data_IF_563761961406
#
_entry.id   IF_563761961406
#
_cell.length_a   1.000
_cell.length_b   1.000
_cell.length_c   1.000
_cell.angle_alpha   90.00
_cell.angle_beta   90.00
_cell.angle_gamma   90.00
#
_symmetry.space_group_name_H-M   'P 1'
#
loop_
_entity.id
_entity.type
_entity.pdbx_description
1 polymer ?
#
# COMPACT_ATOMS: atom_id res chain seq x y z
N UNK A 1 22.57 -11.31 -45.16
CA UNK A 1 23.35 -11.13 -44.16
C UNK A 1 22.14 -10.62 -43.16
N UNK A 2 22.48 -11.81 -41.58
CA UNK A 2 21.82 -10.78 -40.44
C UNK A 2 21.53 -9.60 -40.31
N UNK A 3 20.68 -8.79 -39.55
CA UNK A 3 20.73 -7.67 -39.24
C UNK A 3 21.31 -7.34 -38.17
N UNK A 4 22.35 -6.80 -37.68
CA UNK A 4 22.97 -6.81 -36.50
C UNK A 4 21.73 -5.56 -35.66
N UNK A 5 21.51 -5.78 -34.37
CA UNK A 5 20.72 -5.09 -33.73
C UNK A 5 21.53 -3.49 -33.56
N UNK A 6 20.28 -2.76 -33.18
CA UNK A 6 20.72 -1.27 -32.86
C UNK A 6 21.55 -0.94 -31.86
N UNK A 7 22.35 -0.43 -31.41
CA UNK A 7 22.94 -0.28 -29.66
C UNK A 7 21.83 0.02 -28.83
N UNK A 8 21.75 -0.59 -27.76
CA UNK A 8 20.49 -0.69 -26.52
C UNK A 8 20.45 1.24 -26.35
N UNK A 9 18.79 1.27 -26.89
CA UNK A 9 18.73 2.72 -26.53
C UNK A 9 18.01 3.63 -25.05
N UNK A 10 18.74 2.25 -24.13
CA UNK A 10 19.38 2.46 -22.77
C UNK A 10 20.79 3.03 -22.30
N UNK A 11 21.35 2.15 -23.04
CA UNK A 11 22.79 2.12 -22.23
C UNK A 11 23.56 3.72 -22.94
N UNK A 12 22.93 4.64 -22.89
CA UNK A 12 23.73 5.66 -23.18
C UNK A 12 22.73 7.24 -22.69
N UNK A 13 22.02 6.86 -21.65
CA UNK A 13 21.01 8.04 -21.49
C UNK A 13 21.43 8.41 -19.95
N UNK A 14 21.12 9.73 -19.39
CA UNK A 14 21.57 10.00 -18.45
C UNK A 14 20.13 9.14 -17.19
N UNK A 15 20.26 8.70 -15.70
CA UNK A 15 18.96 8.37 -15.21
C UNK A 15 17.92 9.70 -14.98
N UNK A 16 16.95 8.96 -15.02
CA UNK A 16 15.33 10.30 -14.79
C UNK A 16 15.31 10.07 -13.38
N UNK A 17 15.24 11.16 -12.92
CA UNK A 17 14.83 11.30 -11.24
C UNK A 17 13.10 10.91 -11.32
N UNK A 18 12.56 10.24 -10.46
CA UNK A 18 11.13 10.72 -10.13
C UNK A 18 10.77 11.09 -9.36
N UNK A 19 9.38 11.95 -9.39
CA UNK A 19 8.61 12.54 -8.56
C UNK A 19 7.20 11.94 -8.16
N UNK A 20 6.92 12.03 -7.20
CA UNK A 20 5.20 11.83 -7.24
C UNK A 20 4.44 13.34 -7.67
N UNK A 21 3.84 13.44 -8.73
CA UNK A 21 3.12 14.57 -9.11
C UNK A 21 1.81 14.38 -8.66
N UNK A 22 1.43 13.79 -8.10
CA UNK A 22 -0.34 13.93 -7.95
C UNK A 22 -0.46 12.44 -6.72
N UNK A 23 -1.10 12.65 -5.61
CA UNK A 23 -1.86 11.65 -5.04
C UNK A 23 -3.48 11.70 -4.61
N UNK A 24 -4.02 10.83 -4.80
CA UNK A 24 -5.41 10.34 -4.42
C UNK A 24 -5.94 9.02 -3.34
N UNK A 25 -6.90 9.25 -2.45
CA UNK A 25 -7.34 8.10 -1.66
C UNK A 25 -9.01 8.66 -1.78
N UNK A 26 -9.55 7.17 -1.88
CA UNK A 26 -11.03 7.20 -1.83
C UNK A 26 -10.82 5.73 -1.02
N UNK A 27 -12.11 5.92 0.37
CA UNK A 27 -12.63 5.03 1.20
C UNK A 27 -14.46 4.94 1.26
N UNK A 28 -14.72 4.04 1.50
CA UNK A 28 -16.14 3.79 1.39
C UNK A 28 -16.81 4.44 2.24
N UNK A 29 -18.45 5.10 1.52
CA UNK A 29 -19.21 5.45 2.91
C UNK A 29 -19.75 4.60 3.68
N UNK A 30 -19.86 3.94 3.66
CA UNK A 30 -20.19 2.99 5.27
C UNK A 30 -19.28 3.01 6.43
N UNK A 31 -19.28 3.73 7.58
CA UNK A 31 -18.83 3.27 8.54
C UNK A 31 -19.46 2.18 9.41
N UNK A 32 -18.22 1.15 9.63
CA UNK A 32 -18.49 0.37 11.18
C UNK A 32 -17.73 0.46 12.59
N UNK A 33 -18.39 0.64 13.37
CA UNK A 33 -17.92 1.83 14.43
C UNK A 33 -17.18 0.32 15.37
N UNK A 34 -16.64 0.24 16.25
CA UNK A 34 -16.33 -0.64 17.23
C UNK A 34 -17.56 -1.44 18.12
N UNK A 35 -18.73 -0.37 18.24
CA UNK A 35 -19.86 -0.52 19.10
C UNK A 35 -20.87 -1.42 17.86
N UNK A 36 -20.87 -1.39 16.35
CA UNK A 36 -21.63 -2.27 16.16
C UNK A 36 -20.82 -3.88 16.02
N UNK A 37 -19.84 -3.25 15.67
CA UNK A 37 -18.89 -5.07 15.80
C UNK A 37 -19.35 -5.68 17.49
N UNK A 38 -19.56 -5.00 18.27
CA UNK A 38 -20.33 -6.10 19.12
C UNK A 38 -21.40 -6.76 19.40
N UNK A 39 -22.21 -6.07 18.08
CA UNK A 39 -23.14 -6.80 17.95
C UNK A 39 -23.45 -7.82 17.10
N UNK A 40 -21.73 -8.33 16.58
CA UNK A 40 -21.55 -9.14 15.59
C UNK A 40 -20.76 -10.54 16.53
N UNK A 41 -19.40 -10.31 17.33
CA UNK A 41 -18.53 -10.97 18.30
C UNK A 41 -18.89 -10.19 19.17
N UNK A 42 -18.32 -11.04 20.35
CA UNK A 42 -17.89 -10.83 21.57
C UNK A 42 -17.03 -10.07 21.72
N UNK A 43 -16.81 -8.40 22.04
CA UNK A 43 -15.99 -7.93 22.08
C UNK A 43 -16.95 -6.08 22.41
N UNK A 44 -16.03 -5.10 22.84
CA UNK A 44 -16.43 -3.56 23.31
C UNK A 44 -15.52 -2.35 22.40
N UNK A 45 -15.78 -1.52 22.63
CA UNK A 45 -14.70 -0.83 22.19
C UNK A 45 -13.57 -0.59 23.14
N UNK A 46 -13.30 -0.45 24.15
CA UNK A 46 -12.57 -0.61 25.37
C UNK A 46 -11.63 -1.55 24.69
N UNK A 47 -11.55 -2.87 24.70
CA UNK A 47 -10.90 -3.77 24.20
C UNK A 47 -10.49 -3.48 23.00
N UNK A 48 -10.86 -3.13 21.69
CA UNK A 48 -10.64 -3.08 20.44
C UNK A 48 -9.63 -1.53 20.22
N UNK A 49 -9.91 -0.37 20.79
CA UNK A 49 -9.22 0.70 20.80
C UNK A 49 -8.05 0.84 21.77
N UNK A 50 -8.00 -0.03 22.64
CA UNK A 50 -6.38 0.08 23.42
C UNK A 50 -5.57 -1.54 23.28
N UNK A 51 -6.20 -2.13 22.43
CA UNK A 51 -5.60 -3.19 21.61
C UNK A 51 -4.82 -2.91 20.02
N UNK A 52 -5.52 -1.87 19.28
CA UNK A 52 -4.98 -1.43 18.23
C UNK A 52 -5.07 0.00 17.52
N UNK A 53 -5.79 0.46 18.12
CA UNK A 53 -6.12 2.16 18.06
C UNK A 53 -7.42 2.48 17.53
N UNK A 54 -8.03 1.44 16.80
CA UNK A 54 -9.16 1.57 16.30
C UNK A 54 -10.11 2.09 16.91
N UNK A 55 -11.67 2.90 15.90
CA UNK A 55 -12.28 3.62 16.52
C UNK A 55 -13.28 2.66 15.71
N UNK A 56 -13.09 2.90 14.59
CA UNK A 56 -14.08 2.57 13.18
C UNK A 56 -13.05 2.34 12.02
N UNK A 57 -13.45 1.33 11.06
CA UNK A 57 -13.52 1.39 9.41
C UNK A 57 -14.42 1.50 8.60
N UNK A 58 -14.03 1.39 7.37
CA UNK A 58 -14.75 1.59 6.30
C UNK A 58 -14.98 -0.08 5.78
N UNK A 59 -16.33 -0.01 5.04
CA UNK A 59 -16.99 -0.98 4.45
C UNK A 59 -17.57 -0.78 3.17
N UNK A 60 -16.85 -1.50 2.11
CA UNK A 60 -17.64 -1.48 0.67
C UNK A 60 -18.93 -1.98 0.73
N UNK A 61 -19.68 -0.91 -0.39
CA UNK A 61 -20.62 -1.60 -0.86
C UNK A 61 -20.55 -2.94 -1.68
N UNK A 62 -21.42 -3.81 -1.65
CA UNK A 62 -21.73 -5.54 -2.53
C UNK A 62 -21.32 -5.03 -3.53
N UNK A 63 -21.70 -4.01 -4.63
CA UNK A 63 -21.62 -3.68 -5.78
C UNK A 63 -20.29 -2.76 -5.49
N UNK A 64 -19.38 -2.22 -5.22
CA UNK A 64 -18.46 -1.67 -4.66
C UNK A 64 -17.13 -2.61 -4.62
N UNK A 65 -16.53 -2.46 -6.02
CA UNK A 65 -15.51 -3.69 -5.91
C UNK A 65 -13.86 -3.10 -6.21
N UNK A 66 -12.67 -4.03 -5.74
CA UNK A 66 -11.82 -3.30 -5.41
C UNK A 66 -10.89 -2.23 -6.51
N UNK A 67 -11.48 -2.44 -7.92
CA UNK A 67 -11.32 -2.16 -9.10
C UNK A 67 -12.13 -0.45 -8.79
N UNK A 68 -13.45 -0.67 -7.97
CA UNK A 68 -14.21 1.08 -7.91
C UNK A 68 -13.31 1.98 -7.39
N UNK A 69 -12.81 1.11 -6.09
CA UNK A 69 -12.32 2.32 -4.98
C UNK A 69 -10.87 3.00 -6.03
N UNK A 70 -10.44 1.68 -6.44
CA UNK A 70 -8.69 2.01 -7.05
C UNK A 70 -9.17 3.02 -8.16
N UNK A 71 -9.91 3.07 -8.66
CA UNK A 71 -10.31 3.96 -9.96
C UNK A 71 -10.77 5.15 -9.55
N UNK A 72 -11.68 5.20 -8.45
CA UNK A 72 -11.88 6.75 -7.79
C UNK A 72 -10.54 7.15 -7.18
N UNK A 73 -9.52 6.62 -6.41
CA UNK A 73 -8.24 7.16 -5.59
C UNK A 73 -7.50 8.23 -7.03
N UNK A 74 -7.15 6.66 -7.78
CA UNK A 74 -6.84 7.18 -9.61
C UNK A 74 -7.31 8.53 -9.91
N UNK A 75 -8.27 8.51 -10.10
CA UNK A 75 -9.14 9.97 -10.12
C UNK A 75 -8.71 11.18 -9.28
N UNK A 76 -8.61 10.55 -8.14
CA UNK A 76 -8.21 12.09 -7.19
C UNK A 76 -6.89 12.14 -7.51
N UNK A 77 -5.94 11.25 -8.11
CA UNK A 77 -4.55 11.50 -7.82
C UNK A 77 -4.57 12.20 -9.32
N UNK A 78 -5.06 12.40 -10.31
CA UNK A 78 -5.38 12.83 -11.58
C UNK A 78 -5.68 13.78 -12.11
N UNK A 79 -6.48 14.22 -10.89
CA UNK A 79 -6.97 15.25 -10.64
C UNK A 79 -6.07 16.58 -10.51
N UNK A 80 -5.32 15.80 -9.39
CA UNK A 80 -4.49 17.04 -7.91
C UNK A 80 -3.11 17.36 -9.07
N UNK A 81 -3.07 15.75 -10.11
CA UNK A 81 -1.83 16.10 -11.14
C UNK A 81 -1.98 16.83 -12.08
N UNK A 82 -2.90 17.17 -12.64
CA UNK A 82 -3.50 17.71 -13.46
C UNK A 82 -3.59 16.93 -15.04
N UNK A 83 -3.57 15.84 -15.01
CA UNK A 83 -3.29 15.04 -16.01
C UNK A 83 -4.68 13.47 -16.32
N UNK A 84 -4.54 13.26 -17.80
CA UNK A 84 -5.97 12.25 -18.41
C UNK A 84 -5.42 11.16 -18.23
N UNK A 85 -5.94 10.12 -18.69
CA UNK A 85 -5.77 9.07 -18.62
C UNK A 85 -4.76 8.55 -19.86
N UNK A 86 -4.86 9.46 -20.53
CA UNK A 86 -4.20 9.27 -21.81
C UNK A 86 -2.87 9.20 -21.92
N UNK A 87 -2.33 9.97 -20.73
CA UNK A 87 -0.90 10.17 -20.00
C UNK A 87 -0.38 9.57 -19.43
N UNK A 88 -1.00 8.11 -19.47
CA UNK A 88 -0.88 6.93 -18.65
C UNK A 88 -0.25 5.99 -19.06
N UNK A 89 1.01 6.04 -18.93
CA UNK A 89 1.82 4.47 -19.69
C UNK A 89 1.76 3.47 -19.23
N UNK A 90 1.77 3.02 -17.71
CA UNK A 90 1.60 1.92 -16.55
C UNK A 90 0.67 2.17 -15.77
N UNK A 91 -0.02 1.37 -15.22
CA UNK A 91 -0.78 1.02 -13.95
C UNK A 91 -0.68 0.06 -13.53
N UNK A 92 0.29 -0.48 -12.32
CA UNK A 92 0.45 -0.87 -10.87
C UNK A 92 -0.40 -1.04 -10.32
N UNK A 93 -1.15 -2.06 -9.36
CA UNK A 93 -2.14 -2.20 -8.67
C UNK A 93 -1.95 -3.04 -7.18
N UNK A 94 -1.21 -2.97 -6.34
CA UNK A 94 -0.96 -3.62 -5.02
C UNK A 94 -2.60 -3.91 -4.28
N UNK A 95 -2.38 -5.04 -4.64
CA UNK A 95 -3.87 -5.57 -3.72
C UNK A 95 -3.74 -6.93 -3.25
N UNK A 96 -4.23 -7.56 -2.24
CA UNK A 96 -4.56 -9.23 -1.94
C UNK A 96 -5.85 -9.48 -1.75
N UNK A 97 -7.11 -8.32 -2.42
CA UNK A 97 -8.31 -8.37 -2.80
C UNK A 97 -8.79 -8.35 -4.16
N UNK A 98 -8.07 -8.80 -5.19
CA UNK A 98 -8.55 -8.87 -6.88
C UNK A 98 -10.40 -8.70 -7.07
N UNK A 99 -10.13 -8.37 -7.96
CA UNK A 99 -11.78 -8.39 -8.69
C UNK A 99 -11.80 -9.80 -8.98
N UNK A 100 -10.74 -10.17 -9.34
CA UNK A 100 -10.51 -11.74 -10.14
C UNK A 100 -9.03 -12.43 -10.35
N UNK A 101 -9.06 -13.26 -9.95
CA UNK A 101 -7.76 -14.33 -10.01
C UNK A 101 -7.15 -13.60 -11.64
N UNK A 102 -7.79 -13.67 -12.54
CA UNK A 102 -7.67 -13.13 -13.61
C UNK A 102 -8.88 -13.05 -14.47
N UNK A 103 -8.64 -11.61 -15.10
CA UNK A 103 -7.52 -10.62 -15.79
C UNK A 103 -7.08 -10.23 -14.33
N UNK A 104 -5.97 -9.18 -14.29
CA UNK A 104 -5.39 -8.11 -13.19
C UNK A 104 -6.99 -6.84 -13.16
N UNK A 105 -6.71 -6.78 -11.68
CA UNK A 105 -7.34 -5.68 -11.41
C UNK A 105 -7.17 -4.17 -11.99
N UNK A 106 -5.52 -4.36 -12.31
CA UNK A 106 -5.50 -3.08 -13.54
C UNK A 106 -6.00 -2.45 -14.23
N UNK A 107 -6.49 -3.67 -14.87
CA UNK A 107 -7.50 -3.55 -16.38
C UNK A 107 -8.26 -3.16 -16.44
N UNK A 108 -9.41 -3.44 -15.28
CA UNK A 108 -10.46 -2.81 -14.87
C UNK A 108 -10.09 -1.66 -14.18
N UNK A 109 -9.39 -0.69 -13.71
CA UNK A 109 -9.15 0.05 -13.44
C UNK A 109 -9.07 1.44 -15.05
N UNK A 110 -8.10 0.40 -15.38
CA UNK A 110 -7.64 1.40 -17.15
C UNK A 110 -8.83 1.61 -17.91
N UNK A 111 -9.88 0.84 -17.99
CA UNK A 111 -11.18 1.28 -18.41
C UNK A 111 -11.77 1.88 -17.76
N UNK A 112 -12.33 2.07 -16.79
CA UNK A 112 -12.75 3.51 -15.82
C UNK A 112 -12.26 4.83 -15.96
N UNK A 113 -10.81 4.74 -16.05
CA UNK A 113 -9.66 6.06 -15.84
C UNK A 113 -10.10 6.17 -17.34
N UNK A 114 -10.11 5.81 -18.17
CA UNK A 114 -9.85 5.79 -19.74
C UNK A 114 -8.40 6.43 -20.23
N UNK A 115 -7.35 4.89 -19.21
CA UNK A 115 -6.17 5.16 -20.08
C UNK A 115 -5.99 3.86 -21.01
N UNK A 116 -6.43 4.26 -21.81
CA UNK A 116 -6.42 2.97 -22.88
C UNK A 116 -4.79 3.08 -23.74
N UNK A 117 -3.89 3.43 -23.47
CA UNK A 117 -2.41 3.15 -23.44
C UNK A 117 -1.81 2.48 -22.10
N UNK A 118 -2.35 2.20 -21.22
CA UNK A 118 -1.70 2.10 -20.37
C UNK A 118 -1.56 0.35 -20.39
N UNK A 119 -0.23 -0.25 -19.61
CA UNK A 119 0.17 -1.52 -19.61
C UNK A 119 -0.77 -1.63 -18.12
N UNK A 120 -1.02 -3.16 -17.93
CA UNK A 120 -1.63 -2.94 -16.67
C UNK A 120 -1.18 -4.81 -16.30
N UNK A 121 -0.64 -4.21 -15.05
CA UNK A 121 -0.32 -5.32 -13.89
C UNK A 121 -0.48 -5.08 -12.57
N UNK A 122 -0.99 -6.13 -11.99
CA UNK A 122 -1.12 -6.31 -10.43
C UNK A 122 -0.15 -7.11 -9.82
N UNK A 123 0.23 -6.37 -8.09
CA UNK A 123 1.47 -6.85 -7.42
C UNK A 123 1.19 -7.54 -6.40
N UNK A 124 1.06 -8.76 -5.97
CA UNK A 124 0.88 -9.28 -4.83
C UNK A 124 2.20 -9.24 -4.00
N UNK A 125 2.13 -8.46 -3.11
CA UNK A 125 3.02 -8.33 -1.97
C UNK A 125 2.49 -8.26 -1.06
N UNK A 126 1.18 -8.38 -0.28
CA UNK A 126 0.21 -7.80 0.95
C UNK A 126 0.10 -7.04 0.92
N UNK A 127 0.50 -6.48 2.32
CA UNK A 127 0.54 -4.73 3.01
C UNK A 127 1.38 -4.28 2.51
N UNK A 128 2.69 -4.51 1.68
CA UNK A 128 3.60 -4.03 1.28
C UNK A 128 3.66 -3.49 -0.05
N UNK A 129 2.34 -3.84 -0.85
CA UNK A 129 2.55 -4.38 -1.97
C UNK A 129 2.65 -2.69 -2.60
N UNK A 130 2.46 -1.75 -2.21
CA UNK A 130 2.02 -0.23 -2.32
C UNK A 130 3.88 0.46 -2.96
N UNK A 131 4.28 0.14 -1.62
CA UNK A 131 6.24 0.83 -1.77
C UNK A 131 6.57 -0.51 -3.01
N UNK A 132 6.21 -1.50 -3.12
CA UNK A 132 6.95 -2.27 -4.04
C UNK A 132 6.58 -1.95 -5.42
N UNK A 133 5.38 -1.25 -5.60
CA UNK A 133 5.02 -0.80 -6.61
C UNK A 133 5.31 0.48 -7.04
N UNK A 134 5.64 1.17 -6.14
CA UNK A 134 6.39 2.22 -5.82
C UNK A 134 7.96 2.22 -6.39
N UNK A 135 8.54 1.17 -6.11
CA UNK A 135 10.21 0.69 -6.44
C UNK A 135 10.19 0.01 -8.13
N UNK A 136 9.08 -0.99 -8.32
CA UNK A 136 9.10 -1.30 -9.97
C UNK A 136 8.89 0.41 -10.62
N UNK A 137 8.03 1.25 -10.51
CA UNK A 137 7.60 2.07 -10.97
C UNK A 137 8.86 3.01 -11.81
N UNK A 138 9.71 3.13 -10.80
CA UNK A 138 10.73 3.87 -10.53
C UNK A 138 12.11 3.08 -11.29
N UNK A 139 11.73 1.97 -11.51
CA UNK A 139 12.92 1.38 -12.46
C UNK A 139 12.37 1.77 -13.91
N UNK A 140 10.94 1.38 -14.30
CA UNK A 140 10.20 2.17 -15.52
C UNK A 140 10.70 3.32 -16.02
N UNK A 141 10.23 4.30 -15.29
CA UNK A 141 10.79 5.57 -15.63
C UNK A 141 11.99 6.16 -15.48
N UNK A 142 13.13 5.40 -14.28
CA UNK A 142 14.62 5.52 -14.39
C UNK A 142 15.37 5.54 -16.08
N UNK A 143 15.13 4.15 -16.40
CA UNK A 143 15.21 3.59 -17.35
C UNK A 143 14.43 3.90 -19.08
N UNK A 144 14.24 4.93 -18.74
CA UNK A 144 13.12 5.58 -20.10
C UNK A 144 12.48 4.93 -20.17
N UNK A 145 11.83 3.73 -20.21
CA UNK A 145 10.61 2.36 -20.39
C UNK A 145 9.04 3.46 -20.66
N UNK A 146 8.77 4.20 -19.53
CA UNK A 146 8.09 4.89 -19.58
C UNK A 146 7.67 5.94 -18.65
N UNK A 147 7.16 6.88 -19.59
CA UNK A 147 7.27 8.63 -18.59
C UNK A 147 6.14 8.53 -17.02
N UNK A 148 5.13 8.35 -17.80
CA UNK A 148 4.25 8.35 -16.01
C UNK A 148 3.43 7.30 -15.75
N UNK A 149 3.39 6.88 -14.66
CA UNK A 149 3.15 5.59 -14.14
C UNK A 149 2.26 5.58 -13.22
N UNK A 150 1.14 4.96 -12.57
CA UNK A 150 0.08 5.38 -11.95
C UNK A 150 0.09 3.97 -11.19
N UNK A 151 0.19 4.46 -9.89
CA UNK A 151 0.59 3.17 -8.40
C UNK A 151 -0.51 3.30 -7.28
N UNK A 152 -1.59 2.25 -7.96
CA UNK A 152 -2.54 1.75 -6.85
C UNK A 152 -1.95 1.32 -5.82
N UNK A 153 -2.72 1.49 -4.23
CA UNK A 153 -3.07 0.28 -3.74
C UNK A 153 -4.48 -0.07 -3.04
N UNK A 154 -5.04 -0.87 -3.62
CA UNK A 154 -6.57 -1.21 -3.13
C UNK A 154 -6.80 -2.35 -2.38
N UNK A 155 -8.15 -2.04 -1.33
CA UNK A 155 -8.58 -3.31 -1.06
C UNK A 155 -10.01 -3.52 -0.23
N UNK A 156 -10.48 -4.17 -0.69
CA UNK A 156 -11.85 -4.97 -0.39
C UNK A 156 -11.53 -6.32 0.65
N UNK A 157 -10.82 -5.81 2.06
CA UNK A 157 -10.38 -6.95 3.38
C UNK A 157 -11.54 -7.22 3.66
N UNK A 158 -12.72 -6.80 3.70
CA UNK A 158 -13.77 -7.15 4.36
C UNK A 158 -14.61 -8.10 3.63
N UNK A 159 -14.37 -8.31 2.40
CA UNK A 159 -14.51 -10.04 1.85
C UNK A 159 -14.17 -11.15 2.11
N UNK A 160 -12.78 -11.18 2.87
CA UNK A 160 -11.84 -12.35 2.94
C UNK A 160 -11.44 -11.96 4.70
N UNK A 161 -12.42 -10.85 5.37
CA UNK A 161 -12.58 -11.26 6.72
C UNK A 161 -13.58 -12.02 7.62
N UNK A 162 -13.00 -12.71 8.29
CA UNK A 162 -13.73 -13.94 8.92
C UNK A 162 -14.53 -13.16 10.37
N UNK A 163 -15.61 -12.83 10.24
CA UNK A 163 -16.55 -11.96 11.00
C UNK A 163 -16.94 -12.77 12.46
N UNK A 164 -16.52 -13.74 12.50
CA UNK A 164 -16.92 -14.93 13.57
C UNK A 164 -15.27 -14.53 14.71
N UNK A 165 -13.95 -14.73 13.74
CA UNK A 165 -12.84 -14.49 14.59
C UNK A 165 -12.65 -12.99 14.96
N UNK A 166 -13.08 -12.81 16.18
CA UNK A 166 -12.65 -11.35 17.01
C UNK A 166 -10.91 -11.31 17.48
N UNK A 167 -10.63 -11.85 17.09
CA UNK A 167 -9.21 -11.64 17.02
C UNK A 167 -8.48 -10.49 15.95
N UNK A 168 -9.33 -10.67 14.69
CA UNK A 168 -8.98 -10.52 13.16
C UNK A 168 -9.74 -9.22 12.76
N UNK A 169 -11.47 -9.84 12.72
CA UNK A 169 -12.24 -9.27 12.28
C UNK A 169 -12.25 -7.83 12.59
N UNK A 170 -11.45 -7.21 13.52
CA UNK A 170 -11.22 -6.05 14.82
C UNK A 170 -10.54 -4.84 13.11
N UNK A 171 -9.40 -5.72 12.93
CA UNK A 171 -8.24 -4.73 12.54
C UNK A 171 -8.69 -4.32 11.03
N UNK A 172 -10.18 -4.84 10.09
CA UNK A 172 -9.62 -5.10 8.95
C UNK A 172 -10.61 -4.07 7.88
N UNK A 173 -10.14 -2.94 7.62
CA UNK A 173 -11.18 -2.43 6.55
C UNK A 173 -10.83 -2.02 5.15
N UNK A 174 -11.84 -1.63 4.31
CA UNK A 174 -11.59 -1.22 2.52
C UNK A 174 -11.32 0.38 2.48
N UNK A 175 -10.34 0.69 1.50
CA UNK A 175 -10.16 1.55 0.81
C UNK A 175 -8.99 1.23 -0.37
N UNK A 176 -8.66 2.78 -0.83
CA UNK A 176 -7.45 2.77 -2.34
C UNK A 176 -6.63 4.31 -1.69
N UNK A 177 -5.55 4.24 -2.18
CA UNK A 177 -4.76 4.97 -2.21
C UNK A 177 -4.05 4.82 -3.83
N UNK A 178 -3.72 6.04 -4.10
CA UNK A 178 -2.55 6.28 -5.63
C UNK A 178 -1.94 7.48 -5.60
N UNK A 179 -0.93 6.80 -6.40
CA UNK A 179 0.28 8.39 -6.48
C UNK A 179 0.56 8.39 -8.43
N UNK A 180 0.66 9.11 -8.72
CA UNK A 180 1.40 9.20 -9.89
C UNK A 180 2.97 9.72 -9.82
N UNK A 181 3.66 8.68 -10.58
CA UNK A 181 4.92 8.97 -10.60
C UNK A 181 5.29 9.43 -11.88
N UNK A 182 6.20 10.56 -12.13
CA UNK A 182 6.44 10.83 -13.39
C UNK A 182 8.03 11.77 -13.20
N UNK A 183 9.04 11.49 -14.19
CA UNK A 183 10.05 12.26 -14.30
C UNK A 183 9.74 13.55 -14.40
N UNK A 184 10.20 14.54 -13.29
CA UNK A 184 10.54 15.46 -13.23
C UNK A 184 11.93 16.31 -13.51
N UNK A 185 12.20 17.57 -15.04
CA UNK A 185 13.39 17.78 -15.30
C UNK A 185 13.67 19.49 -13.81
N UNK A 186 14.66 19.76 -13.60
CA UNK A 186 15.00 20.96 -12.34
C UNK A 186 15.61 20.44 -11.13
N UNK A 187 16.33 19.23 -10.77
CA UNK A 187 16.84 19.25 -9.98
C UNK A 187 16.04 18.46 -8.37
N UNK A 188 15.21 18.04 -8.82
CA UNK A 188 14.55 17.60 -7.01
C UNK A 188 15.29 16.13 -7.23
N UNK A 189 15.27 15.59 -6.54
CA UNK A 189 15.84 14.00 -6.18
C UNK A 189 14.24 13.23 -5.75
N UNK A 190 13.48 13.63 -5.46
CA UNK A 190 12.05 13.23 -5.84
C UNK A 190 11.94 11.64 -5.13
N UNK A 191 11.68 10.18 -5.58
CA UNK A 191 11.83 9.09 -4.92
C UNK A 191 14.14 9.15 -4.62
N UNK A 192 14.46 9.08 -3.62
CA UNK A 192 15.90 9.30 -2.90
C UNK A 192 16.05 7.85 -3.05
N UNK A 193 15.32 6.80 -1.92
CA UNK A 193 15.67 5.83 -2.09
C UNK A 193 14.60 4.80 -1.28
N UNK A 194 14.71 3.45 -1.93
CA UNK A 194 13.60 2.22 -1.54
C UNK A 194 14.38 1.05 -1.36
N UNK A 195 14.04 0.29 -0.41
CA UNK A 195 14.45 -1.14 0.07
C UNK A 195 13.47 -1.75 -0.14
N UNK A 196 13.33 -2.78 -0.81
CA UNK A 196 12.78 -3.56 -0.66
C UNK A 196 12.83 -5.62 -0.16
N UNK A 197 12.33 -6.33 0.65
CA UNK A 197 12.86 -7.42 1.24
C UNK A 197 11.80 -8.05 1.42
N UNK A 198 12.40 -9.39 1.48
CA UNK A 198 11.14 -10.62 1.75
C UNK A 198 12.32 -11.80 2.59
N UNK A 199 11.45 -12.49 3.50
CA UNK A 199 12.13 -13.89 3.80
C UNK A 199 10.46 -14.69 3.93
N UNK A 200 10.26 -15.52 3.04
CA UNK A 200 9.60 -16.45 2.61
C UNK A 200 9.38 -17.43 4.00
N UNK A 201 10.25 -17.67 4.78
CA UNK A 201 10.26 -18.65 5.81
C UNK A 201 8.57 -18.33 6.75
N UNK A 202 8.09 -17.31 6.72
CA UNK A 202 7.11 -16.82 7.54
C UNK A 202 5.49 -16.63 6.74
N UNK A 203 6.09 -17.17 5.77
CA UNK A 203 4.93 -17.53 4.69
C UNK A 203 3.50 -17.91 5.70
N UNK A 204 3.52 -18.26 6.75
CA UNK A 204 2.33 -18.96 7.94
C UNK A 204 2.18 -18.18 9.05
N UNK A 205 2.54 -17.26 8.94
CA UNK A 205 2.44 -16.17 10.10
C UNK A 205 1.41 -15.14 9.81
N UNK A 206 1.11 -14.67 8.44
CA UNK A 206 0.05 -13.87 7.99
C UNK A 206 -0.31 -14.34 6.50
N UNK A 207 -1.49 -15.53 6.33
CA UNK A 207 -1.77 -15.95 4.93
C UNK A 207 -3.27 -15.83 5.03
N UNK A 208 -3.76 -16.54 3.86
CA UNK A 208 -4.87 -17.07 3.60
C UNK A 208 -4.64 -18.41 2.82
N UNK A 209 -5.48 -19.66 3.42
CA UNK A 209 -5.24 -20.66 3.39
C UNK A 209 -6.14 -21.54 2.45
N UNK A 210 -6.79 -21.14 1.62
CA UNK A 210 -7.49 -21.43 0.76
C UNK A 210 -7.62 -20.44 -0.83
N UNK A 211 -8.36 -20.78 -1.78
CA UNK A 211 -8.52 -20.03 -2.77
C UNK A 211 -7.30 -20.10 -3.95
N UNK A 212 -6.37 -20.26 -3.49
CA UNK A 212 -5.06 -20.46 -4.45
C UNK A 212 -5.20 -21.82 -5.00
N UNK A 213 -4.21 -22.06 -5.68
CA UNK A 213 -3.92 -23.72 -6.57
C UNK A 213 -3.35 -24.93 -4.86
N UNK A 214 -2.97 -24.47 -4.33
CA UNK A 214 -2.44 -25.33 -2.92
C UNK A 214 -3.86 -26.14 -2.41
N UNK A 215 -4.57 -25.01 -1.73
CA UNK A 215 -5.85 -25.16 -1.82
C UNK A 215 -7.43 -24.54 -2.00
N UNK A 216 -7.38 -24.96 -3.42
CA UNK A 216 -8.51 -24.82 -4.30
C UNK A 216 -10.26 -24.99 -3.53
N UNK A 217 -10.87 -24.28 -3.82
CA UNK A 217 -12.57 -24.09 -2.89
C UNK A 217 -12.90 -25.32 -3.77
N UNK A 218 -13.67 -26.59 -2.82
CA UNK A 218 -14.19 -27.64 -3.12
C UNK A 218 -15.46 -27.44 -2.30
N UNK A 219 -16.66 -28.47 -3.31
CA UNK A 219 -17.64 -28.63 -1.95
C UNK A 219 -17.42 -29.21 -0.51
N UNK A 220 -16.22 -29.68 -0.66
CA UNK A 220 -16.10 -30.74 0.35
C UNK A 220 -15.39 -29.59 1.85
N UNK A 221 -14.72 -28.58 1.40
CA UNK A 221 -14.14 -27.39 2.19
C UNK A 221 -14.75 -26.15 2.04
N UNK A 222 -16.02 -26.03 1.31
CA UNK A 222 -16.69 -24.68 1.38
C UNK A 222 -16.98 -24.20 2.69
N UNK A 223 -17.10 -24.66 3.67
CA UNK A 223 -17.53 -24.35 5.11
C UNK A 223 -16.86 -24.38 6.07
N UNK A 224 -15.14 -24.41 5.61
CA UNK A 224 -14.00 -24.28 6.77
C UNK A 224 -13.04 -22.90 6.51
N UNK A 225 -13.78 -22.13 5.50
CA UNK A 225 -13.64 -20.82 5.87
C UNK A 225 -12.32 -20.27 5.41
N UNK A 226 -11.73 -21.07 4.92
CA UNK A 226 -10.49 -21.50 3.97
C UNK A 226 -9.65 -20.14 3.28
N UNK A 227 -11.22 -18.98 2.99
CA UNK A 227 -10.59 -18.07 2.10
C UNK A 227 -10.65 -16.47 3.14
N UNK A 228 -10.47 -16.72 4.30
CA UNK A 228 -10.21 -15.77 5.30
C UNK A 228 -8.71 -15.34 5.43
N UNK A 229 -8.31 -14.16 5.95
CA UNK A 229 -6.92 -13.78 6.82
C UNK A 229 -6.73 -14.82 8.15
N UNK A 230 -6.28 -15.26 7.75
CA UNK A 230 -5.17 -15.94 8.63
C UNK A 230 -4.37 -15.04 9.62
N UNK A 231 -3.93 -15.28 10.80
CA UNK A 231 -2.54 -14.57 11.62
C UNK A 231 -2.38 -15.64 12.58
N UNK A 232 -1.33 -15.48 13.03
CA UNK A 232 -0.38 -15.24 14.24
C UNK A 232 0.47 -14.07 14.56
N UNK A 233 -0.58 -13.44 15.65
CA UNK A 233 -0.67 -11.60 16.02
C UNK A 233 1.15 -11.69 16.51
N UNK A 234 1.09 -12.48 17.51
CA UNK A 234 2.33 -12.24 18.03
C UNK A 234 3.74 -12.42 17.74
N UNK A 235 3.55 -13.42 16.71
CA UNK A 235 4.92 -13.71 15.96
C UNK A 235 4.81 -12.42 15.00
N UNK A 236 3.56 -12.11 14.19
CA UNK A 236 3.49 -11.23 13.19
C UNK A 236 4.09 -9.75 13.85
N UNK A 237 3.61 -9.77 14.97
CA UNK A 237 4.31 -8.05 15.78
C UNK A 237 4.97 -8.20 15.89
N UNK A 238 6.00 -9.06 16.34
CA UNK A 238 7.61 -9.21 16.55
C UNK A 238 8.02 -8.99 15.32
N UNK A 239 7.83 -9.65 14.22
CA UNK A 239 8.35 -9.70 12.66
C UNK A 239 8.60 -8.36 12.03
N UNK A 240 7.31 -7.27 12.28
CA UNK A 240 6.53 -6.75 11.66
C UNK A 240 7.83 -5.17 12.35
N UNK A 241 7.71 -5.07 13.46
CA UNK A 241 8.32 -4.19 14.07
C UNK A 241 10.02 -4.41 13.55
N UNK A 242 10.53 -5.15 13.80
CA UNK A 242 11.71 -6.00 13.49
C UNK A 242 12.18 -5.12 11.70
N UNK A 243 11.02 -5.69 11.10
CA UNK A 243 11.54 -5.83 9.59
C UNK A 243 11.02 -4.82 9.01
N UNK A 244 10.51 -3.58 9.86
CA UNK A 244 10.41 -2.10 9.23
C UNK A 244 11.50 -0.98 9.89
N UNK A 245 11.63 -1.75 11.34
CA UNK A 245 13.27 -0.83 11.76
C UNK A 245 14.45 -1.19 10.79
N UNK A 246 14.77 -1.91 10.36
CA UNK A 246 15.31 -2.38 9.62
C UNK A 246 15.45 -1.80 7.99
N UNK A 247 14.14 -1.65 7.53
CA UNK A 247 13.59 -1.21 6.18
C UNK A 247 13.82 0.21 6.28
N UNK A 248 13.65 0.65 7.23
CA UNK A 248 13.59 2.17 7.48
C UNK A 248 15.22 2.69 7.94
N UNK A 249 15.91 2.04 8.38
CA UNK A 249 17.27 2.34 8.79
C UNK A 249 18.31 2.12 7.01
N UNK A 250 17.64 0.80 6.63
CA UNK A 250 17.88 0.62 5.19
C UNK A 250 17.95 1.93 4.07
N UNK A 251 16.99 2.27 4.11
CA UNK A 251 16.38 3.22 3.47
C UNK A 251 16.84 5.08 3.65
N UNK A 252 16.92 4.79 5.13
CA UNK A 252 17.87 6.30 5.38
C UNK A 252 19.42 6.52 5.18
N UNK A 253 19.68 4.72 5.02
CA UNK A 253 21.43 4.81 5.25
C UNK A 253 21.75 5.27 3.77
N UNK A 254 21.03 4.48 2.16
CA UNK A 254 21.09 4.57 0.86
C UNK A 254 20.75 6.25 0.69
N UNK A 255 19.96 6.75 1.33
CA UNK A 255 19.18 8.18 0.81
C UNK A 255 20.62 9.18 1.81
N UNK A 256 21.66 8.80 2.48
CA UNK A 256 22.28 9.86 3.35
C UNK A 256 21.29 10.58 4.60
N UNK A 257 20.53 10.01 5.09
CA UNK A 257 20.03 11.33 5.69
C UNK A 257 19.55 9.99 7.24
N UNK A 258 19.34 11.13 7.81
CA UNK A 258 18.52 10.61 9.41
C UNK A 258 17.46 11.09 9.98
N UNK A 259 16.87 10.24 10.49
CA UNK A 259 15.49 10.77 11.12
C UNK A 259 14.98 12.09 11.81
N UNK A 260 16.41 12.64 11.56
CA UNK A 260 16.55 13.68 12.46
C UNK A 260 15.99 15.07 11.29
N UNK A 261 16.34 14.20 9.61
CA UNK A 261 16.39 14.92 8.88
C UNK A 261 14.52 14.95 7.65
N UNK A 262 13.87 13.81 8.50
CA UNK A 262 12.92 13.76 8.04
C UNK A 262 11.22 14.33 8.95
N UNK A 263 11.13 15.15 8.24
CA UNK A 263 9.98 16.07 8.04
C UNK A 263 8.43 15.32 8.52
N UNK A 264 8.24 13.84 7.99
CA UNK A 264 7.22 13.45 8.45
C UNK A 264 6.86 11.31 8.36
N UNK A 265 7.15 10.84 9.27
CA UNK A 265 6.64 9.52 8.69
C UNK A 265 5.34 9.07 8.83
N UNK A 266 5.35 8.26 7.52
CA UNK A 266 3.94 7.36 7.53
C UNK A 266 4.49 5.81 7.47
N UNK A 267 4.04 4.76 8.57
CA UNK A 267 4.12 3.91 8.64
C UNK A 267 2.98 3.12 8.12
N UNK A 268 2.88 1.37 7.95
CA UNK A 268 1.98 1.13 7.56
C UNK A 268 0.60 1.18 9.00
N UNK A 269 -0.51 1.68 8.41
CA UNK A 269 -1.54 1.33 9.43
C UNK A 269 -2.03 0.04 9.28
N UNK A 270 -0.85 -0.58 10.68
CA UNK A 270 -1.86 -1.88 10.88
C UNK A 270 -2.33 -2.03 12.51
N UNK A 271 -1.12 -1.28 13.13
CA UNK A 271 -2.01 -1.53 14.60
C UNK A 271 -0.89 -0.38 15.53
N UNK A 272 -1.45 0.22 16.38
CA UNK A 272 -1.08 1.32 16.93
C UNK A 272 0.34 0.96 17.72
N UNK A 273 -0.05 0.03 18.56
CA UNK A 273 1.48 -0.54 19.44
C UNK A 273 2.75 -0.75 18.17
N UNK A 274 2.28 -1.56 16.95
CA UNK A 274 3.65 -1.42 16.10
C UNK A 274 3.79 0.08 15.56
N UNK A 275 2.83 1.01 15.60
CA UNK A 275 3.61 2.06 15.40
C UNK A 275 4.27 2.73 16.34
N UNK A 276 3.87 2.68 17.41
CA UNK A 276 4.26 3.11 18.90
C UNK A 276 6.55 2.45 19.03
N UNK A 277 6.01 0.74 18.89
CA UNK A 277 7.27 0.16 18.69
C UNK A 277 8.22 0.72 17.74
N UNK A 278 8.12 1.43 16.65
CA UNK A 278 8.66 1.32 15.76
C UNK A 278 9.66 2.92 16.07
N UNK A 279 8.81 3.84 16.46
CA UNK A 279 8.61 5.20 16.72
C UNK A 279 9.83 5.23 18.09
N UNK A 280 9.50 4.41 18.74
CA UNK A 280 10.19 4.09 20.19
C UNK A 280 11.59 3.82 19.83
N UNK A 281 11.61 2.80 18.89
CA UNK A 281 13.28 2.14 18.02
C UNK A 281 14.14 3.09 17.35
N UNK A 282 13.23 3.50 16.85
CA UNK A 282 14.08 5.25 15.83
C UNK A 282 14.03 6.73 16.44
N UNK A 283 14.14 6.51 17.65
CA UNK A 283 13.49 7.66 18.46
C UNK A 283 12.86 8.44 17.54
N UNK A 284 11.85 8.42 17.09
CA UNK A 284 11.09 9.15 15.86
C UNK A 284 9.79 9.82 17.12
N UNK A 285 10.52 11.30 17.17
CA UNK A 285 9.26 12.52 17.72
C UNK A 285 7.80 11.95 17.19
N UNK A 286 6.95 11.71 18.21
CA UNK A 286 5.63 10.93 17.61
C UNK A 286 4.68 12.19 17.22
N UNK A 287 5.08 13.79 17.14
CA UNK A 287 4.25 14.49 16.47
C UNK A 287 5.21 14.31 14.45
N UNK A 288 5.74 13.61 14.85
CA UNK A 288 6.42 13.50 12.78
C UNK A 288 5.55 12.12 12.71
N UNK A 289 5.14 11.06 13.08
CA UNK A 289 4.07 10.18 12.91
C UNK A 289 3.04 10.48 12.13
N UNK A 290 2.34 10.24 11.21
CA UNK A 290 0.62 10.11 10.84
C UNK A 290 0.15 8.67 10.92
N UNK A 291 -1.07 9.08 11.32
CA UNK A 291 -1.50 7.87 11.76
C UNK A 291 -3.42 8.34 11.49
N UNK A 292 -3.53 7.55 10.45
CA UNK A 292 -4.99 7.67 10.50
C UNK A 292 -6.13 5.98 10.76
N UNK A 293 -4.83 5.37 11.12
CA UNK A 293 -5.41 4.38 11.49
C UNK A 293 -7.21 4.17 12.81
N UNK A 294 -6.98 4.96 13.49
CA UNK A 294 -8.81 4.91 14.22
C UNK A 294 -9.43 5.47 13.43
N UNK A 295 -9.41 5.34 12.06
CA UNK A 295 -10.53 6.23 11.08
C UNK A 295 -10.77 5.05 10.01
N UNK A 296 -10.15 4.13 9.89
CA UNK A 296 -9.91 3.64 8.57
C UNK A 296 -9.64 2.12 8.78
N UNK A 297 -8.73 1.33 10.44
CA UNK A 297 -8.52 0.30 10.22
C UNK A 297 -7.58 0.01 9.20
N UNK A 298 -6.76 -1.37 9.61
CA UNK A 298 -6.00 -1.89 8.44
C UNK A 298 -6.32 -1.91 6.89
N UNK A 299 -5.93 -1.06 5.99
CA UNK A 299 -6.57 -1.17 4.74
C UNK A 299 -5.47 -1.71 3.97
N UNK A 300 -4.39 -2.63 4.26
CA UNK A 300 -3.21 -3.50 4.35
C UNK A 300 -2.51 -2.64 3.36
N UNK A 301 -2.47 -3.21 1.54
CA UNK A 301 -1.72 -2.14 0.48
C UNK A 301 -2.32 -0.98 0.49
N UNK A 302 -3.43 -0.11 0.87
CA UNK A 302 -3.91 1.09 0.95
C UNK A 302 -3.41 1.94 1.62
N UNK A 303 -2.89 1.31 2.82
CA UNK A 303 -3.34 2.28 4.39
C UNK A 303 -1.94 3.43 4.13
N UNK A 304 -0.39 3.28 3.59
CA UNK A 304 0.37 3.89 3.43
C UNK A 304 -0.29 4.84 2.32
N UNK A 305 -0.94 4.70 0.93
CA UNK A 305 -1.21 5.48 0.17
C UNK A 305 -2.07 6.59 0.85
N UNK A 306 -3.10 5.57 1.31
CA UNK A 306 -4.20 6.44 2.14
C UNK A 306 -3.82 7.93 3.28
N UNK A 307 -2.63 7.05 4.06
CA UNK A 307 -1.95 8.19 4.74
C UNK A 307 -1.34 8.97 3.97
N UNK A 308 -0.41 8.73 2.76
CA UNK A 308 0.26 9.62 2.01
C UNK A 308 -0.56 10.98 1.77
N UNK A 309 -1.74 10.59 0.88
CA UNK A 309 -2.76 11.56 0.30
C UNK A 309 -3.29 12.52 1.23
N UNK A 310 -3.72 12.20 2.41
CA UNK A 310 -3.90 12.43 3.69
C UNK A 310 -3.35 13.69 4.26
N UNK A 311 -1.90 12.96 4.29
CA UNK A 311 -0.35 13.70 4.74
C UNK A 311 -0.60 15.26 4.00
N UNK A 312 -0.49 14.83 2.42
CA UNK A 312 -0.13 15.82 1.38
C UNK A 312 -1.23 17.04 1.48
N UNK A 313 -2.74 16.45 1.70
CA UNK A 313 -3.82 17.12 1.79
C UNK A 313 -4.25 18.32 2.87
N UNK A 314 -3.88 17.64 3.96
CA UNK A 314 -3.73 18.23 5.39
C UNK A 314 -2.72 19.42 5.26
N UNK A 315 -1.51 19.48 4.76
CA UNK A 315 -0.14 20.24 4.03
C UNK A 315 0.87 19.74 5.83
N UNK A 316 0.74 18.46 6.52
CA UNK A 316 1.55 18.00 7.09
C UNK A 316 2.81 17.95 6.31
N UNK A 317 2.80 17.55 4.82
CA UNK A 317 3.80 17.47 4.21
C UNK A 317 3.74 18.54 2.82
N UNK A 318 5.50 19.47 2.99
CA UNK A 318 5.60 20.61 2.31
C UNK A 318 6.29 20.44 1.16
N UNK A 319 6.55 20.78 0.43
CA UNK A 319 7.19 21.08 -1.29
C UNK A 319 9.21 20.88 -0.11
N UNK A 320 9.99 19.90 -0.76
CA UNK A 320 11.17 20.44 0.16
C UNK A 320 11.46 19.01 1.26
N UNK A 321 10.33 18.87 2.12
CA UNK A 321 10.11 18.03 3.39
C UNK A 321 10.85 16.24 2.92
N UNK A 322 11.56 15.99 3.49
CA UNK A 322 11.86 14.31 3.37
C UNK A 322 10.70 13.63 4.16
N UNK A 323 10.05 12.82 3.25
CA UNK A 323 9.30 11.91 4.44
C UNK A 323 9.49 10.48 3.89
N UNK A 324 9.20 9.95 4.98
CA UNK A 324 9.78 7.88 5.05
C UNK A 324 8.55 7.51 5.08
N UNK A 325 8.18 6.69 4.43
CA UNK A 325 7.79 5.29 4.25
C UNK A 325 8.06 4.17 4.66
N UNK A 326 7.27 3.32 5.56
CA UNK A 326 7.83 2.49 5.88
C UNK A 326 6.40 1.29 6.11
N UNK A 327 6.26 0.10 5.28
CA UNK A 327 5.70 -1.01 5.42
C UNK A 327 6.10 -2.73 5.82
N UNK A 328 4.94 -2.96 5.72
CA UNK A 328 5.18 -4.61 6.04
C UNK A 328 3.85 -5.58 6.20
N UNK A 329 4.03 -7.01 5.23
CA UNK A 329 3.10 -7.72 4.63
C UNK A 329 3.21 -8.98 4.83
N UNK A 330 1.94 -9.79 4.57
CA UNK A 330 2.37 -11.20 4.93
C UNK A 330 3.67 -12.11 3.22
N UNK A 331 4.35 -12.68 3.74
CA UNK A 331 5.17 -13.26 3.55
C UNK A 331 6.39 -13.72 4.18
N UNK A 332 6.91 -13.23 5.27
CA UNK A 332 6.96 -11.43 5.23
C UNK A 332 7.41 -10.89 4.06
N UNK A 333 6.67 -9.19 3.59
CA UNK A 333 7.29 -8.72 2.63
C UNK A 333 7.65 -7.29 3.42
N UNK A 334 8.43 -6.58 3.35
CA UNK A 334 8.81 -5.25 3.67
C UNK A 334 9.31 -4.30 2.92
N UNK A 335 8.86 -3.05 3.06
CA UNK A 335 9.76 -1.93 2.77
C UNK A 335 10.09 -0.88 3.57
N UNK A 336 11.24 0.23 3.19
CA UNK A 336 11.47 1.24 3.29
C UNK A 336 11.33 2.55 2.01
N UNK A 337 10.92 3.94 2.31
CA UNK A 337 11.21 4.63 0.81
C UNK A 337 11.46 6.05 1.35
N UNK A 338 12.41 6.40 1.16
CA UNK A 338 12.70 8.23 1.87
C UNK A 338 12.58 9.00 -0.11
N UNK A 339 11.25 9.95 0.29
CA UNK A 339 11.05 10.89 -0.50
C UNK A 339 11.37 12.29 -0.17
N UNK A 340 11.93 13.35 -1.46
CA UNK A 340 11.56 14.18 -1.27
C UNK A 340 10.20 14.60 -1.84
N UNK A 341 9.37 15.51 -1.00
CA UNK A 341 8.11 15.85 -1.39
C UNK A 341 7.99 16.95 -2.72
#
# INVERSE_FOLDING_TARGET
MKRTPRSSPRSARPQRTVSIIGTGSYVPERRLTNADLSRIVETDDEWITTRTGIKERRIAADDEYTSDMGAKAALNAMEQAGITGDEIDLILVATATPDMVFPATACFIQTKIGAKRAACLDISAACAGFLFAVEIAQQFITCHTYDTVLVIGAEKLSTITDWTERNTCVLFGDGAGAAILRHRDGGSHGLISTHIASDGKYADILWMPGGGCRHPITKENADDHLQTIKMSGKEVYKQAVTAMVDAAKKALDKAGLTIGDIACVIPHQANVRIIEAIADRLQIPVEKVFVNLDRYGNTSAAAVAIALDEANRSGRIKAGDYVLMIVFGGGLTWAGSVIEW
#
